data_IF_432767965193
#
_entry.id   IF_432767965193
#
_cell.length_a   1.000
_cell.length_b   1.000
_cell.length_c   1.000
_cell.angle_alpha   90.00
_cell.angle_beta   90.00
_cell.angle_gamma   90.00
#
_symmetry.space_group_name_H-M   'P 1'
#
loop_
_entity.id
_entity.type
_entity.pdbx_description
1 polymer ?
#
# COMPACT_ATOMS: atom_id res chain seq x y z
N UNK A 1 27.28 2.65 -19.82
CA UNK A 1 25.87 3.24 -19.62
C UNK A 1 24.87 3.75 -20.59
N UNK A 2 25.29 3.66 -21.83
CA UNK A 2 24.25 4.06 -22.66
C UNK A 2 23.20 2.68 -23.00
N UNK A 3 23.93 1.69 -22.93
CA UNK A 3 23.14 -0.14 -23.34
C UNK A 3 21.51 -0.22 -22.04
N UNK A 4 22.22 0.05 -21.09
CA UNK A 4 20.96 0.54 -19.87
C UNK A 4 20.07 1.06 -20.11
N UNK A 5 20.09 2.43 -20.77
CA UNK A 5 18.76 3.09 -20.86
C UNK A 5 18.79 2.53 -22.34
N UNK A 6 18.74 2.25 -23.26
CA UNK A 6 17.70 1.49 -24.66
C UNK A 6 16.97 0.37 -23.80
N UNK A 7 17.42 -0.49 -22.64
CA UNK A 7 16.49 -1.95 -22.46
C UNK A 7 15.44 -1.13 -21.54
N UNK A 8 15.39 -0.16 -20.73
CA UNK A 8 14.06 0.82 -20.37
C UNK A 8 13.76 1.36 -20.62
N UNK A 9 13.92 2.02 -22.53
CA UNK A 9 12.85 2.29 -23.39
C UNK A 9 12.25 1.51 -24.51
N UNK A 10 13.13 0.23 -24.38
CA UNK A 10 12.10 -0.65 -25.14
C UNK A 10 10.97 -1.27 -24.51
N UNK A 11 10.79 -1.44 -22.80
CA UNK A 11 9.77 -1.83 -22.36
C UNK A 11 8.64 -1.15 -23.06
N UNK A 12 8.06 -2.39 -23.55
CA UNK A 12 6.36 -1.77 -24.27
C UNK A 12 5.30 -1.34 -23.73
N UNK A 13 4.55 -0.67 -24.14
CA UNK A 13 3.57 0.05 -23.02
C UNK A 13 2.79 -1.06 -22.40
N UNK A 14 2.47 -2.17 -23.15
CA UNK A 14 1.88 -3.62 -22.24
C UNK A 14 2.80 -4.17 -21.39
N UNK A 15 4.12 -4.25 -21.21
CA UNK A 15 4.97 -4.89 -20.21
C UNK A 15 4.81 -4.06 -18.83
N UNK A 16 4.84 -2.25 -19.40
CA UNK A 16 4.56 -1.42 -18.67
C UNK A 16 3.04 -1.42 -17.78
N UNK A 17 2.19 -1.75 -17.90
CA UNK A 17 0.90 -1.86 -18.20
C UNK A 17 0.58 -2.89 -16.77
N UNK A 18 1.34 -4.01 -17.28
CA UNK A 18 1.53 -5.49 -16.95
C UNK A 18 1.82 -5.83 -15.50
N UNK A 19 3.50 -4.75 -15.00
CA UNK A 19 4.03 -4.37 -14.10
C UNK A 19 3.44 -3.86 -13.32
N UNK A 20 2.76 -2.89 -13.64
CA UNK A 20 1.78 -1.82 -13.04
C UNK A 20 0.66 -2.54 -11.96
N UNK A 21 -0.27 -3.10 -13.01
CA UNK A 21 -1.39 -3.96 -12.72
C UNK A 21 -1.23 -5.27 -11.86
N UNK A 22 0.20 -5.39 -11.38
CA UNK A 22 0.65 -6.43 -10.85
C UNK A 22 0.58 -6.24 -9.09
N UNK A 23 1.73 -4.98 -9.53
CA UNK A 23 2.01 -4.65 -8.19
C UNK A 23 0.64 -3.79 -7.50
N UNK A 24 -0.17 -3.22 -8.14
CA UNK A 24 -1.44 -2.92 -8.01
C UNK A 24 -2.10 -3.84 -6.92
N UNK A 25 -2.23 -5.19 -7.39
CA UNK A 25 -2.59 -6.53 -6.98
C UNK A 25 -2.08 -6.84 -5.90
N UNK A 26 -0.69 -7.11 -5.98
CA UNK A 26 -0.07 -7.85 -4.68
C UNK A 26 -0.38 -6.20 -3.34
N UNK A 27 -0.62 -4.90 -4.00
CA UNK A 27 -0.89 -3.88 -2.57
C UNK A 27 -2.28 -4.03 -2.57
N UNK A 28 -3.35 -4.30 -3.11
CA UNK A 28 -4.57 -4.56 -3.05
C UNK A 28 -4.71 -5.93 -1.64
N UNK A 29 -4.04 -6.67 -2.16
CA UNK A 29 -3.70 -8.29 -1.68
C UNK A 29 -3.83 -8.62 -0.05
N UNK A 30 -2.17 -7.43 -0.15
CA UNK A 30 -1.85 -7.06 1.33
C UNK A 30 -3.15 -6.14 2.31
N UNK A 31 -3.24 -5.54 1.94
CA UNK A 31 -4.08 -4.46 2.55
C UNK A 31 -5.22 -5.34 3.03
N UNK A 32 -6.10 -6.66 2.35
CA UNK A 32 -7.29 -7.50 2.10
C UNK A 32 -6.93 -8.21 3.45
N UNK A 33 -5.24 -8.86 3.41
CA UNK A 33 -4.58 -9.85 4.49
C UNK A 33 -4.93 -8.50 5.51
N UNK A 34 -4.18 -7.76 5.63
CA UNK A 34 -4.60 -6.56 7.19
C UNK A 34 -5.74 -6.34 7.98
N UNK A 35 -7.11 -7.01 6.60
CA UNK A 35 -8.28 -6.65 7.10
C UNK A 35 -9.02 -5.38 6.69
N UNK A 36 -7.91 -4.37 6.19
CA UNK A 36 -8.11 -3.47 4.82
C UNK A 36 -8.88 -3.37 3.81
N UNK A 37 -10.14 -2.79 3.85
CA UNK A 37 -10.47 -2.43 2.05
C UNK A 37 -10.99 -1.43 2.18
N UNK A 38 -10.58 -0.74 0.51
CA UNK A 38 -10.77 0.14 0.05
C UNK A 38 -12.09 0.41 -0.73
N UNK A 39 -13.37 1.00 -0.56
CA UNK A 39 -14.45 1.02 -1.70
C UNK A 39 -14.63 2.73 -1.91
N UNK A 40 -14.77 2.61 -3.42
CA UNK A 40 -15.14 4.40 -3.36
C UNK A 40 -14.54 5.15 -2.63
N UNK A 41 -13.20 5.21 -1.97
CA UNK A 41 -12.16 6.28 -1.64
C UNK A 41 -12.50 6.01 0.31
N UNK A 42 -13.66 4.86 0.53
CA UNK A 42 -13.49 5.04 1.94
C UNK A 42 -12.88 3.47 2.52
N UNK A 43 -12.03 4.01 3.40
CA UNK A 43 -11.14 2.75 4.27
C UNK A 43 -11.87 2.20 5.35
N UNK A 44 -12.69 0.80 5.26
CA UNK A 44 -12.53 0.07 6.16
C UNK A 44 -12.15 -0.84 6.89
N UNK A 45 -11.87 -1.23 8.24
CA UNK A 45 -10.76 -1.87 8.57
C UNK A 45 -11.81 -2.58 9.77
N UNK A 46 -11.37 -3.88 8.71
CA UNK A 46 -12.17 -5.55 9.98
C UNK A 46 -10.82 -6.16 10.28
N UNK A 47 -10.09 -5.51 11.66
CA UNK A 47 -8.78 -6.40 11.86
C UNK A 47 -9.39 -7.09 13.17
N UNK A 48 -8.70 -8.08 13.30
CA UNK A 48 -9.11 -9.18 14.82
C UNK A 48 -7.74 -8.13 15.58
N UNK A 49 -6.59 -7.67 14.88
CA UNK A 49 -5.61 -7.15 15.71
C UNK A 49 -5.86 -5.56 16.49
N UNK A 50 -5.32 -5.76 17.76
CA UNK A 50 -5.28 -4.12 18.66
C UNK A 50 -4.22 -3.05 17.35
N UNK A 51 -5.10 -2.38 17.47
CA UNK A 51 -4.55 -0.95 16.96
C UNK A 51 -4.77 0.34 17.04
N UNK A 52 -3.78 1.59 16.85
CA UNK A 52 -4.03 2.52 17.34
C UNK A 52 -4.45 3.46 16.14
N UNK A 53 -5.62 4.35 16.15
CA UNK A 53 -5.84 5.63 15.52
C UNK A 53 -5.39 7.02 15.89
N UNK A 54 -4.91 7.59 14.74
CA UNK A 54 -4.45 8.57 14.79
C UNK A 54 -5.78 9.57 14.57
N UNK A 55 -5.63 10.37 15.99
CA UNK A 55 -7.02 11.60 15.92
C UNK A 55 -6.39 12.95 16.01
N UNK A 56 -5.01 13.54 15.12
CA UNK A 56 -4.87 14.60 15.49
C UNK A 56 -5.20 15.31 14.05
N UNK A 57 -6.15 16.45 13.94
CA UNK A 57 -6.91 17.34 13.05
C UNK A 57 -5.76 17.87 12.53
N UNK A 58 -4.01 17.37 12.61
CA UNK A 58 -3.92 18.48 11.47
C UNK A 58 -2.98 17.64 10.68
N UNK A 59 -3.48 18.36 8.97
CA UNK A 59 -3.08 17.63 8.01
C UNK A 59 -1.58 17.42 7.35
N UNK A 60 -0.67 18.10 8.10
CA UNK A 60 0.70 18.16 7.67
C UNK A 60 1.73 17.18 9.23
N UNK A 61 0.64 16.86 9.93
CA UNK A 61 1.12 15.80 10.95
C UNK A 61 1.59 14.78 10.17
N UNK A 62 3.00 14.34 10.36
CA UNK A 62 3.57 13.40 9.42
C UNK A 62 3.21 12.20 10.53
N UNK A 63 2.34 11.39 9.87
CA UNK A 63 1.84 10.00 10.91
C UNK A 63 0.94 9.27 9.80
N UNK A 64 0.74 7.96 10.38
CA UNK A 64 0.13 6.85 9.78
C UNK A 64 -1.73 7.31 10.24
N UNK A 65 -2.79 7.08 9.68
CA UNK A 65 -4.21 7.13 10.43
C UNK A 65 -3.88 6.07 11.51
N UNK A 66 -3.50 4.58 11.11
CA UNK A 66 -4.00 3.67 11.53
C UNK A 66 -2.52 2.91 12.29
N UNK A 67 -2.56 2.70 13.13
CA UNK A 67 -1.12 1.69 13.23
C UNK A 67 -1.56 0.19 14.11
N UNK A 68 -0.53 -0.91 13.32
CA UNK A 68 -1.45 -2.63 13.80
C UNK A 68 -0.45 -3.02 15.04
N UNK A 69 -0.73 -2.92 16.20
CA UNK A 69 0.39 -3.33 17.37
C UNK A 69 0.10 -4.83 17.23
N UNK A 70 1.56 -5.19 16.81
CA UNK A 70 2.00 -6.64 16.59
C UNK A 70 2.42 -7.19 17.86
N UNK A 71 1.76 -8.70 18.39
CA UNK A 71 2.44 -9.14 19.89
C UNK A 71 4.08 -8.70 20.05
N UNK A 72 4.38 -8.06 21.44
CA UNK A 72 5.51 -7.66 22.18
C UNK A 72 5.66 -8.97 22.90
N UNK A 73 7.27 -8.78 23.62
CA UNK A 73 7.75 -9.24 24.43
C UNK A 73 7.53 -7.98 25.96
N UNK A 74 7.01 -8.64 26.93
CA UNK A 74 7.60 -7.98 27.78
C UNK A 74 8.70 -8.22 29.06
#
# INVERSE_FOLDING_TARGET
QSENLYTDLNQTWEEKLSTTEKIHKEREAALEEFGISIEEGFVSLTTPMPHLVNLSDDPVLAGCLVYNLKPGTT
#
